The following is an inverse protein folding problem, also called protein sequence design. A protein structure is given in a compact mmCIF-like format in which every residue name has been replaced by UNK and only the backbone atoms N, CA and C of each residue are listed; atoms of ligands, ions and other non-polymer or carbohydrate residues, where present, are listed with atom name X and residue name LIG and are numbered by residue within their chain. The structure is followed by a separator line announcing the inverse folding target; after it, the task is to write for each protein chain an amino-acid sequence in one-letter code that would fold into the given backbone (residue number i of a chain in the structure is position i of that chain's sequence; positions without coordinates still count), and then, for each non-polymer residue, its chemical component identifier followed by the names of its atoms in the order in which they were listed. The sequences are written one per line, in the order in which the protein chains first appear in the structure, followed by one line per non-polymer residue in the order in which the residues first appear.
data_IF_360118770313
#
_entry.id   IF_360118770313
#
_cell.length_a   1.000
_cell.length_b   1.000
_cell.length_c   1.000
_cell.angle_alpha   90.00
_cell.angle_beta   90.00
_cell.angle_gamma   90.00
#
_symmetry.space_group_name_H-M   'P 1'
#
loop_
_entity.id
_entity.type
_entity.pdbx_description
1 polymer ?
#
# COMPACT_ATOMS: atom_id res chain seq x y z
N UNK A 1 -29.95 -18.94 7.38
CA UNK A 1 -29.63 -17.16 7.63
C UNK A 1 -28.22 -17.42 7.95
N UNK A 2 -27.66 -16.69 7.30
CA UNK A 2 -26.44 -16.56 7.22
C UNK A 2 -26.51 -15.01 8.31
N UNK A 3 -25.66 -15.01 9.24
CA UNK A 3 -25.11 -13.56 10.12
C UNK A 3 -24.87 -12.40 9.20
N UNK A 4 -25.37 -11.14 9.54
CA UNK A 4 -25.00 -10.09 8.60
C UNK A 4 -22.71 -10.17 8.97
N UNK A 5 -22.28 -10.23 7.72
CA UNK A 5 -20.75 -10.71 8.68
C UNK A 5 -20.86 -9.18 9.07
N UNK A 6 -19.72 -9.23 10.14
CA UNK A 6 -19.71 -8.35 11.34
C UNK A 6 -18.90 -6.90 9.82
N UNK A 7 -19.30 -5.94 9.68
CA UNK A 7 -18.38 -5.30 9.26
C UNK A 7 -16.92 -4.80 9.70
N UNK A 8 -16.03 -5.52 9.12
CA UNK A 8 -14.41 -5.56 9.67
C UNK A 8 -14.50 -3.88 9.88
N UNK A 9 -14.40 -3.45 10.93
CA UNK A 9 -13.79 -2.32 11.09
C UNK A 9 -12.88 -1.78 10.57
N UNK A 10 -12.26 -1.37 9.81
CA UNK A 10 -11.31 -0.70 8.95
C UNK A 10 -11.08 0.85 9.73
N UNK A 11 -9.44 1.24 10.03
CA UNK A 11 -9.17 2.71 9.96
C UNK A 11 -8.11 2.84 8.77
N UNK A 12 -7.52 3.96 8.83
CA UNK A 12 -7.03 4.50 7.86
C UNK A 12 -6.19 5.97 8.64
N UNK A 13 -5.07 5.52 8.18
CA UNK A 13 -4.27 7.26 9.41
C UNK A 13 -3.08 7.58 7.53
N UNK A 14 -2.96 8.36 7.26
CA UNK A 14 -1.95 8.93 6.07
C UNK A 14 -0.43 9.31 6.98
N UNK A 15 0.26 8.38 6.85
CA UNK A 15 1.84 9.13 7.70
C UNK A 15 2.97 9.84 6.41
N UNK A 16 2.83 10.91 6.35
CA UNK A 16 4.08 11.53 5.57
C UNK A 16 5.35 10.83 5.80
N UNK A 17 6.08 9.83 5.03
CA UNK A 17 7.25 9.37 5.45
C UNK A 17 8.21 10.06 4.59
N UNK A 18 8.67 10.76 5.10
CA UNK A 18 9.90 12.13 4.61
C UNK A 18 9.27 12.31 3.06
N UNK A 19 8.09 13.38 2.80
CA UNK A 19 7.64 13.55 1.58
C UNK A 19 7.10 12.87 0.75
N UNK A 20 6.83 11.47 1.46
CA UNK A 20 5.73 10.31 1.00
C UNK A 20 4.75 9.86 1.63
N UNK A 21 3.65 10.49 0.55
CA UNK A 21 2.17 10.25 1.68
C UNK A 21 2.11 8.77 1.32
N UNK A 22 1.73 8.13 2.95
CA UNK A 22 1.77 6.26 2.79
C UNK A 22 0.68 5.90 3.76
N UNK A 23 -0.78 5.96 3.04
CA UNK A 23 -1.95 5.45 3.84
C UNK A 23 -1.65 3.93 4.38
N UNK A 24 -2.09 3.82 5.77
CA UNK A 24 -2.03 2.88 6.21
C UNK A 24 -3.30 2.48 6.64
N UNK A 25 -3.90 1.21 6.11
CA UNK A 25 -4.86 0.92 6.68
C UNK A 25 -4.96 -0.50 7.76
N UNK A 26 -5.68 -0.41 8.82
CA UNK A 26 -5.68 -1.13 10.37
C UNK A 26 -6.72 -1.51 10.38
N UNK A 27 -7.45 -2.68 11.21
CA UNK A 27 -7.92 -3.07 12.41
C UNK A 27 -8.16 -2.25 13.69
N UNK A 28 -9.25 -1.59 14.11
CA UNK A 28 -8.81 -0.83 15.17
C UNK A 28 -8.69 -1.37 16.40
N UNK A 29 -8.71 -2.34 16.41
CA UNK A 29 -8.20 -3.67 18.14
C UNK A 29 -6.57 -3.42 17.64
N UNK A 30 -5.87 -3.12 16.43
CA UNK A 30 -4.24 -2.88 16.55
C UNK A 30 -3.85 -1.58 17.22
N UNK A 31 -4.88 -0.78 17.37
CA UNK A 31 -4.09 0.55 17.92
C UNK A 31 -5.24 0.57 19.88
N UNK A 32 -4.41 1.86 20.78
CA UNK A 32 -4.87 2.34 21.73
C UNK A 32 -5.70 3.34 21.54
N UNK A 33 -6.59 4.29 22.61
CA UNK A 33 -7.45 5.02 22.35
C UNK A 33 -6.02 6.85 22.18
N UNK A 34 -5.21 6.30 22.46
CA UNK A 34 -4.13 7.43 22.45
C UNK A 34 -4.06 7.72 21.31
N UNK A 35 -3.19 9.06 20.79
CA UNK A 35 -2.57 9.46 19.60
C UNK A 35 -1.46 10.32 19.85
N UNK A 36 -0.36 10.37 18.85
CA UNK A 36 0.69 10.93 19.33
C UNK A 36 0.05 12.76 19.16
N UNK A 37 1.16 13.52 19.19
CA UNK A 37 0.87 15.05 18.92
C UNK A 37 0.43 15.40 17.00
N UNK A 38 0.98 14.20 16.35
CA UNK A 38 0.73 14.48 14.84
C UNK A 38 -0.70 13.74 14.71
N UNK A 39 -1.48 13.11 15.74
CA UNK A 39 -2.58 12.76 15.47
C UNK A 39 -2.60 11.02 14.44
N UNK A 40 -1.11 10.71 14.80
CA UNK A 40 -0.91 9.24 14.09
C UNK A 40 -1.48 8.08 15.47
N UNK A 41 -1.96 7.42 15.19
CA UNK A 41 -2.49 6.40 15.97
C UNK A 41 -1.09 5.31 17.07
N UNK A 42 -1.80 5.17 17.86
CA UNK A 42 -0.48 4.72 18.70
C UNK A 42 -0.78 3.29 19.16
N UNK A 43 0.27 2.65 18.14
CA UNK A 43 -0.24 0.93 17.82
C UNK A 43 0.50 0.16 19.47
N UNK A 44 -0.89 -1.01 19.96
CA UNK A 44 -1.09 -1.86 20.98
C UNK A 44 0.37 -2.64 20.98
N UNK A 45 1.32 -2.11 22.08
CA UNK A 45 2.55 -3.25 22.05
C UNK A 45 1.95 -4.90 21.95
N UNK A 46 3.15 -5.78 20.96
CA UNK A 46 2.01 -6.85 20.92
C UNK A 46 3.05 -8.01 20.17
N UNK A 47 2.84 -8.75 19.67
CA UNK A 47 3.53 -9.87 18.56
C UNK A 47 4.09 -9.06 16.92
N UNK A 48 4.76 -9.13 16.47
CA UNK A 48 5.47 -8.82 15.37
C UNK A 48 4.15 -8.81 14.11
N UNK A 49 4.05 -8.03 13.42
CA UNK A 49 2.75 -8.01 12.08
C UNK A 49 3.46 -8.31 10.79
N UNK A 50 2.94 -8.81 9.92
CA UNK A 50 2.57 -8.35 8.71
C UNK A 50 2.22 -7.01 7.87
N UNK A 51 3.02 -6.59 6.61
CA UNK A 51 2.58 -5.52 6.14
C UNK A 51 2.42 -5.71 4.20
N UNK A 52 1.36 -5.92 4.10
CA UNK A 52 0.29 -6.37 2.79
C UNK A 52 0.99 -4.22 2.19
N UNK A 53 1.83 -4.29 1.37
CA UNK A 53 2.13 -3.35 0.37
C UNK A 53 0.68 -3.33 -1.05
N UNK A 54 -0.08 -2.66 -1.14
CA UNK A 54 -0.89 -2.71 -2.48
C UNK A 54 -1.11 -1.45 -3.23
N UNK A 55 -0.41 -1.83 -4.51
CA UNK A 55 0.02 -0.68 -5.51
C UNK A 55 -1.28 -0.77 -6.71
N UNK A 56 -1.74 0.36 -7.05
CA UNK A 56 -3.04 0.72 -7.61
C UNK A 56 -2.46 0.66 -9.39
N UNK A 57 -3.41 0.22 -10.13
CA UNK A 57 -3.85 0.38 -11.68
C UNK A 57 -2.89 1.46 -12.03
N UNK A 58 -2.24 1.88 -13.37
CA UNK A 58 -2.45 3.02 -13.93
C UNK A 58 -3.86 3.75 -13.82
N UNK A 59 -3.54 5.04 -14.15
CA UNK A 59 -4.79 5.84 -14.10
C UNK A 59 -5.98 6.31 -12.77
N UNK A 60 -5.46 5.36 -11.97
CA UNK A 60 -6.25 4.95 -10.33
C UNK A 60 -5.15 6.28 -9.62
N UNK A 61 -5.77 5.57 -8.04
CA UNK A 61 -4.81 6.12 -6.96
C UNK A 61 -4.98 5.26 -5.47
N UNK A 62 -4.07 5.54 -5.11
CA UNK A 62 -4.39 4.67 -3.18
C UNK A 62 -5.44 4.66 -2.71
N UNK A 63 -6.06 5.73 -2.88
CA UNK A 63 -7.59 5.76 -2.05
C UNK A 63 -8.75 5.60 -3.00
N UNK A 64 -8.38 5.04 -4.43
CA UNK A 64 -9.90 4.59 -4.97
C UNK A 64 -10.36 3.12 -4.48
N UNK A 65 -11.93 3.55 -4.67
CA UNK A 65 -12.93 2.50 -3.90
C UNK A 65 -12.09 0.95 -3.53
N UNK A 66 -12.16 0.62 -5.27
CA UNK A 66 -11.35 -0.63 -5.60
C UNK A 66 -10.08 -1.17 -4.21
N UNK A 67 -8.93 -0.06 -4.12
CA UNK A 67 -8.00 -0.29 -3.23
C UNK A 67 -8.36 -0.49 -2.14
N UNK A 68 -8.92 0.56 -1.56
CA UNK A 68 -9.84 0.52 0.34
C UNK A 68 -10.81 -0.80 0.60
N UNK A 69 -11.76 -1.41 -0.82
CA UNK A 69 -12.30 -2.63 -0.50
C UNK A 69 -11.47 -3.66 -0.58
N UNK A 70 -10.58 -4.06 -1.49
CA UNK A 70 -9.44 -5.01 -1.63
C UNK A 70 -8.63 -5.26 0.37
N UNK A 71 -8.64 -4.32 0.71
CA UNK A 71 -7.36 -4.19 2.01
C UNK A 71 -8.67 -4.70 3.16
N UNK A 72 -10.21 -3.74 2.94
CA UNK A 72 -11.15 -4.45 4.01
C UNK A 72 -11.37 -5.79 3.91
N UNK A 73 -11.50 -6.67 2.58
CA UNK A 73 -11.59 -8.08 2.25
C UNK A 73 -10.25 -8.89 2.98
N UNK A 74 -9.47 -8.07 2.76
CA UNK A 74 -8.30 -9.06 3.07
C UNK A 74 -8.26 -9.56 4.84
N UNK A 75 -8.64 -8.25 5.75
CA UNK A 75 -8.88 -8.21 6.59
C UNK A 75 -10.14 -9.49 7.26
N UNK A 76 -11.66 -9.02 6.63
CA UNK A 76 -12.58 -9.60 6.89
C UNK A 76 -11.92 -11.21 6.48
N UNK A 77 -11.15 -11.65 5.30
CA UNK A 77 -10.58 -13.08 5.32
C UNK A 77 -10.06 -13.44 6.05
N UNK A 78 -8.93 -12.83 7.19
CA UNK A 78 -8.32 -13.08 7.44
C UNK A 78 -9.07 -13.50 9.32
N UNK A 79 -10.11 -12.50 9.39
CA UNK A 79 -11.02 -12.57 10.66
C UNK A 79 -11.83 -13.94 10.34
N UNK A 80 -12.30 -14.41 9.09
CA UNK A 80 -13.13 -15.51 9.10
C UNK A 80 -11.76 -16.76 9.13
N UNK A 81 -11.22 -16.96 8.76
CA UNK A 81 -10.49 -17.60 9.32
C UNK A 81 -10.18 -18.29 10.55
N UNK A 82 -9.66 -16.67 11.48
CA UNK A 82 -9.58 -16.91 12.57
C UNK A 82 -10.87 -17.47 13.29
N UNK A 83 -12.32 -17.47 12.76
CA UNK A 83 -13.25 -17.61 13.11
C UNK A 83 -13.49 -19.35 13.06
N UNK A 84 -13.17 -19.62 12.14
CA UNK A 84 -12.44 -21.12 11.49
C UNK A 84 -11.55 -21.68 12.26
N UNK A 85 -10.77 -21.06 13.55
CA UNK A 85 -9.87 -21.56 14.59
C UNK A 85 -8.55 -21.83 13.92
N UNK A 86 -8.57 -21.11 12.67
CA UNK A 86 -7.08 -21.14 12.34
C UNK A 86 -6.04 -19.92 12.61
N UNK A 87 -4.91 -20.39 13.30
CA UNK A 87 -4.09 -19.01 13.46
C UNK A 87 -3.78 -18.01 12.52
N UNK A 88 -3.59 -16.73 12.48
CA UNK A 88 -3.40 -15.95 11.65
C UNK A 88 -2.82 -14.90 12.52
N UNK A 89 -1.47 -13.81 11.55
CA UNK A 89 -0.67 -13.59 12.10
C UNK A 89 -1.39 -11.46 11.78
N UNK A 90 -1.51 -11.04 13.01
CA UNK A 90 -1.98 -9.57 12.60
C UNK A 90 -0.98 -8.85 11.57
N UNK A 91 -1.84 -8.39 10.68
CA UNK A 91 -1.39 -7.10 10.00
C UNK A 91 -1.77 -5.91 9.71
N UNK A 92 -1.03 -4.94 8.73
CA UNK A 92 -1.87 -3.91 8.07
C UNK A 92 -1.57 -3.77 6.53
N UNK A 93 -2.46 -3.29 6.00
CA UNK A 93 -2.24 -2.63 4.23
C UNK A 93 -1.84 -1.49 4.47
N UNK A 94 -0.77 -1.13 3.48
CA UNK A 94 -0.52 0.22 3.33
C UNK A 94 -0.73 0.24 1.34
N UNK A 95 -0.87 1.77 1.50
CA UNK A 95 -1.57 2.08 -0.16
C UNK A 95 -0.76 3.43 -0.30
N UNK A 96 0.03 3.41 -1.29
CA UNK A 96 0.33 5.05 -1.93
C UNK A 96 0.72 5.04 -3.24
N UNK A 97 0.40 6.68 -3.28
CA UNK A 97 0.23 6.60 -5.09
C UNK A 97 1.55 6.68 -5.67
N UNK A 98 1.17 5.76 -7.18
CA UNK A 98 2.58 6.08 -8.15
C UNK A 98 2.80 7.22 -7.92
N UNK A 99 4.54 7.41 -8.58
CA UNK A 99 5.32 8.54 -9.10
C UNK A 99 3.98 9.03 -10.35
N UNK A 100 3.73 10.49 -10.63
CA UNK A 100 2.74 10.64 -11.42
C UNK A 100 1.30 10.44 -11.31
N UNK A 101 0.73 10.18 -10.51
CA UNK A 101 -0.54 9.43 -10.19
C UNK A 101 -1.04 9.73 -8.73
N UNK A 102 -2.42 9.61 -8.40
CA UNK A 102 -3.33 10.85 -7.36
C UNK A 102 -2.68 11.86 -6.91
N UNK A 103 -2.33 12.13 -5.38
CA UNK A 103 -2.03 12.74 -4.93
C UNK A 103 -0.67 13.42 -5.20
N UNK A 104 0.40 12.36 -6.31
CA UNK A 104 1.73 12.98 -6.46
C UNK A 104 1.42 13.48 -7.98
N UNK A 105 0.54 13.45 -8.69
CA UNK A 105 0.73 13.79 -9.89
C UNK A 105 1.11 15.40 -10.50
N UNK A 106 1.86 14.86 -11.35
CA UNK A 106 2.36 16.15 -12.07
C UNK A 106 2.25 16.61 -13.36
N UNK A 107 2.23 15.57 -14.39
CA UNK A 107 2.03 15.95 -15.28
C UNK A 107 0.84 14.62 -16.18
N UNK A 108 -0.51 14.98 -15.94
CA UNK A 108 -1.17 13.79 -16.18
C UNK A 108 -0.82 12.61 -17.75
N UNK A 109 -0.69 13.72 -18.72
CA UNK A 109 -0.23 12.85 -20.14
C UNK A 109 0.90 11.99 -20.28
N UNK A 110 1.76 11.94 -18.82
CA UNK A 110 2.60 10.81 -19.11
C UNK A 110 2.14 9.69 -18.22
N UNK A 111 0.68 9.71 -18.17
CA UNK A 111 0.56 8.14 -17.97
C UNK A 111 -0.55 7.78 -18.92
N UNK A 112 -0.15 8.26 -19.88
CA UNK A 112 -1.13 8.35 -21.07
C UNK A 112 -0.88 7.18 -22.26
N UNK A 113 -1.41 6.41 -22.80
CA UNK A 113 -0.87 5.26 -23.61
C UNK A 113 -0.24 5.67 -25.08
N UNK A 114 0.05 4.60 -26.11
CA UNK A 114 0.37 4.89 -27.27
C UNK A 114 -1.47 4.91 -28.06
N UNK A 115 -1.73 5.66 -28.67
CA UNK A 115 -2.69 5.21 -29.91
C UNK A 115 -1.72 5.18 -31.25
N UNK A 116 -2.90 4.55 -31.85
CA UNK A 116 -2.52 4.73 -33.58
C UNK A 116 -2.69 6.13 -34.42
N UNK A 117 -2.88 6.93 -33.66
CA UNK A 117 -3.53 8.00 -34.40
C UNK A 117 -2.80 8.93 -33.60
N UNK A 118 -1.54 9.40 -34.05
CA UNK A 118 -0.61 10.77 -33.17
C UNK A 118 -1.50 11.68 -33.25
N UNK A 119 -2.11 12.17 -34.01
CA UNK A 119 -3.08 13.91 -33.29
C UNK A 119 -3.86 13.13 -31.83
N UNK A 120 -3.92 11.74 -32.00
CA UNK A 120 -5.25 11.69 -30.57
C UNK A 120 -4.62 12.45 -29.06
N UNK A 121 -5.38 13.01 -28.68
CA UNK A 121 -4.37 13.74 -26.96
C UNK A 121 -3.82 13.11 -26.47
N UNK A 122 -4.44 11.68 -26.21
CA UNK A 122 -3.83 10.68 -25.35
C UNK A 122 -2.41 10.20 -25.66
N UNK A 123 -2.22 10.38 -27.14
CA UNK A 123 -0.74 10.15 -27.70
C UNK A 123 0.15 10.25 -26.89
N UNK A 124 0.92 9.60 -25.80
CA UNK A 124 1.97 9.74 -25.50
C UNK A 124 3.02 9.09 -25.83
N UNK A 125 3.74 9.82 -26.93
CA UNK A 125 4.77 8.88 -27.43
C UNK A 125 5.90 8.59 -27.05
N UNK A 126 6.21 9.09 -25.84
CA UNK A 126 7.32 8.37 -24.60
C UNK A 126 6.29 7.52 -23.59
N UNK A 127 5.23 7.27 -24.29
CA UNK A 127 4.95 5.66 -23.13
C UNK A 127 5.55 4.92 -22.23
N UNK A 128 6.53 4.69 -23.50
CA UNK A 128 7.08 3.38 -23.18
C UNK A 128 8.41 3.24 -21.89
N UNK A 129 9.29 4.74 -21.73
CA UNK A 129 9.91 5.29 -21.24
C UNK A 129 9.15 5.82 -19.94
N UNK A 130 8.05 6.65 -20.13
CA UNK A 130 7.35 7.26 -19.23
C UNK A 130 6.52 6.14 -17.77
N UNK A 131 6.05 4.79 -18.53
CA UNK A 131 5.59 3.63 -18.13
C UNK A 131 6.86 2.97 -17.47
N UNK A 132 8.14 2.80 -17.81
CA UNK A 132 8.93 1.77 -17.20
C UNK A 132 9.96 3.16 -16.16
N UNK A 133 10.08 4.01 -16.57
CA UNK A 133 10.55 5.03 -15.30
C UNK A 133 9.44 4.65 -13.97
N UNK A 134 8.00 5.08 -14.33
CA UNK A 134 6.63 4.91 -13.21
C UNK A 134 7.13 4.01 -12.21
N UNK A 135 7.31 2.70 -12.96
CA UNK A 135 7.35 1.40 -12.45
C UNK A 135 8.72 1.39 -11.75
N UNK A 136 9.67 1.54 -12.18
CA UNK A 136 11.11 1.03 -11.70
C UNK A 136 11.24 2.12 -10.63
N UNK A 137 10.74 3.84 -10.45
CA UNK A 137 10.43 4.45 -9.72
C UNK A 137 9.76 4.12 -8.10
N UNK A 138 8.83 3.23 -9.06
CA UNK A 138 7.99 3.10 -7.46
C UNK A 138 8.27 2.10 -7.07
N UNK A 139 9.31 0.36 -7.92
CA UNK A 139 9.98 -0.61 -6.96
C UNK A 139 11.30 0.11 -5.87
N UNK A 140 11.37 1.32 -6.01
CA UNK A 140 12.16 2.06 -5.37
C UNK A 140 11.65 2.99 -4.10
N UNK A 141 10.45 3.45 -4.68
CA UNK A 141 9.40 3.86 -3.26
C UNK A 141 9.08 2.82 -2.25
N UNK A 142 8.90 1.55 -3.00
CA UNK A 142 8.65 0.36 -2.07
C UNK A 142 9.66 0.07 -0.84
N UNK A 143 10.97 -0.02 -1.49
CA UNK A 143 11.91 0.14 -0.88
C UNK A 143 12.15 0.62 0.37
N UNK A 144 11.84 2.28 -0.08
CA UNK A 144 11.68 3.29 0.84
C UNK A 144 10.71 3.37 1.88
N UNK A 145 9.81 3.08 1.58
CA UNK A 145 8.73 2.68 2.58
C UNK A 145 8.79 1.21 3.70
N UNK A 146 9.38 0.29 3.21
CA UNK A 146 10.27 -0.72 3.61
C UNK A 146 11.09 -0.29 4.84
N UNK A 147 12.17 0.51 4.36
CA UNK A 147 13.17 0.96 5.40
C UNK A 147 12.64 2.11 6.63
N UNK A 148 11.99 2.79 5.70
CA UNK A 148 11.57 4.18 7.03
C UNK A 148 10.10 4.55 7.59
N UNK A 149 9.38 3.31 7.17
CA UNK A 149 7.69 3.47 7.64
C UNK A 149 7.46 2.93 9.46
N UNK A 150 8.31 1.65 9.41
CA UNK A 150 8.70 1.23 11.05
C UNK A 150 8.76 2.16 11.70
N UNK A 151 9.68 2.91 11.37
CA UNK A 151 10.17 4.21 12.61
C UNK A 151 8.82 5.28 12.37
N UNK A 152 7.92 5.01 11.80
CA UNK A 152 6.62 5.90 11.77
C UNK A 152 5.59 5.34 12.57
N UNK A 153 5.49 4.06 12.51
CA UNK A 153 4.68 2.57 12.87
C UNK A 153 4.97 2.60 14.55
N UNK A 154 6.00 2.49 14.76
CA UNK A 154 6.55 1.61 16.20
C UNK A 154 7.39 2.74 16.91
N UNK A 155 7.64 3.98 16.84
CA UNK A 155 8.82 4.84 17.47
C UNK A 155 9.37 4.72 19.15
N UNK A 156 8.70 3.38 19.30
CA UNK A 156 8.48 2.99 20.80
C UNK A 156 8.90 1.65 21.07
N UNK A 157 9.15 0.79 19.80
CA UNK A 157 9.23 -0.64 19.41
C UNK A 157 8.05 -1.34 20.25
N UNK A 158 6.49 -0.53 19.90
CA UNK A 158 5.65 -1.29 20.53
C UNK A 158 5.16 -2.44 19.74
N UNK A 159 5.87 -2.74 18.50
CA UNK A 159 6.08 -4.16 17.15
C UNK A 159 6.97 -4.19 16.38
N UNK A 160 7.39 -4.95 15.78
CA UNK A 160 8.31 -4.84 14.59
C UNK A 160 7.56 -5.83 13.56
N UNK A 161 8.02 -5.42 12.14
CA UNK A 161 7.89 -5.94 10.94
C UNK A 161 8.18 -7.07 10.57
N UNK A 162 7.34 -8.15 10.86
CA UNK A 162 8.23 -9.64 10.66
C UNK A 162 7.80 -9.78 9.29
N UNK A 163 7.28 -9.43 8.07
CA UNK A 163 7.29 -9.92 6.42
C UNK A 163 6.68 -8.82 6.01
N UNK A 164 7.19 -8.38 4.99
CA UNK A 164 6.70 -7.42 3.94
C UNK A 164 6.07 -8.96 2.30
N UNK A 165 4.75 -8.21 2.23
CA UNK A 165 3.82 -8.65 1.15
C UNK A 165 4.06 -7.35 0.20
N UNK A 166 4.26 -7.51 -1.35
CA UNK A 166 3.58 -6.77 -2.38
C UNK A 166 2.74 -7.25 -3.56
N UNK A 167 1.34 -6.78 -2.97
CA UNK A 167 1.03 -7.02 -4.57
C UNK A 167 0.16 -5.88 -4.97
N UNK A 168 -0.07 -6.08 -6.18
CA UNK A 168 -0.89 -4.84 -6.99
C UNK A 168 -1.26 -5.27 -8.32
N UNK A 169 -2.14 -3.67 -9.14
CA UNK A 169 -2.93 -4.49 -10.32
C UNK A 169 -2.51 -3.52 -11.67
N UNK A 170 -1.86 -4.31 -12.65
CA UNK A 170 -1.67 -3.65 -13.88
C UNK A 170 -0.30 -3.25 -14.13
N UNK A 171 -0.03 -1.61 -13.69
CA UNK A 171 1.19 -1.03 -13.58
C UNK A 171 1.86 -1.08 -12.20
N UNK A 172 0.96 -1.70 -11.20
CA UNK A 172 1.09 -1.85 -9.80
C UNK A 172 1.33 -3.61 -9.91
N UNK A 173 1.24 -4.62 -10.32
CA UNK A 173 1.24 -5.41 -10.64
C UNK A 173 2.71 -5.61 -11.43
N UNK A 174 3.06 -4.62 -12.38
CA UNK A 174 4.77 -4.63 -12.93
C UNK A 174 5.64 -4.35 -11.83
N UNK A 175 5.14 -2.95 -11.33
CA UNK A 175 6.33 -2.41 -10.12
C UNK A 175 6.28 -3.22 -9.07
N UNK A 176 4.98 -4.56 -8.80
CA UNK A 176 5.76 -5.52 -7.84
C UNK A 176 6.70 -6.61 -8.30
N UNK A 177 6.59 -6.77 -9.51
CA UNK A 177 7.82 -7.59 -10.36
C UNK A 177 8.91 -7.21 -10.30
N UNK A 178 9.23 -5.77 -10.25
CA UNK A 178 10.43 -5.20 -10.29
C UNK A 178 11.04 -5.03 -8.84
N UNK A 179 9.77 -4.51 -7.60
CA UNK A 179 9.91 -4.83 -6.39
C UNK A 179 10.98 -6.37 -5.77
N UNK A 180 10.12 -7.34 -6.62
CA UNK A 180 11.22 -8.59 -6.43
C UNK A 180 12.01 -8.97 -6.70
N UNK A 181 12.17 -8.05 -8.24
CA UNK A 181 13.63 -8.26 -8.93
C UNK A 181 14.94 -7.59 -8.42
N UNK A 182 14.40 -6.22 -7.72
CA UNK A 182 15.99 -5.28 -7.32
C UNK A 182 15.14 -4.47 -6.13
N UNK A 183 14.54 -4.93 -5.42
CA UNK A 183 14.19 -4.66 -3.93
C UNK A 183 15.69 -5.17 -3.10
N UNK A 184 16.72 -4.02 -2.59
CA UNK A 184 17.29 -4.02 -2.02
C UNK A 184 17.26 -4.52 -0.50
N UNK A 185 15.97 -3.99 0.18
CA UNK A 185 15.51 -4.15 1.35
C UNK A 185 14.66 -5.69 1.73
N UNK A 186 14.61 -6.30 0.63
CA UNK A 186 13.78 -7.68 0.72
C UNK A 186 14.38 -8.65 1.02
N UNK A 187 15.87 -8.47 0.38
CA UNK A 187 17.10 -9.62 0.55
C UNK A 187 17.78 -9.36 2.01
N UNK A 188 16.73 -10.08 3.29
CA UNK A 188 18.09 -9.81 4.60
C UNK A 188 17.29 -10.71 5.51
N UNK A 189 17.95 -11.51 5.84
CA UNK A 189 19.90 -11.36 6.57
C UNK A 189 20.81 -12.14 5.65
#
# INVERSE_FOLDING_TARGET
MSSPSQDTRMSTYTYNVAGLPVHVHYPPSLVSSATFSTGAPVFTAGKPISVLIFLHGRLSRSGHKMMVDTARDAFQFAEDKKQAGQEQREFIVVTFDHRNHGERTVDPFCNEGWTKDPENEKHNERHAIDMYGLQTGTARDVSFVIDFLPAYLFPNDERTVAEWVVSGISLGGHSTWLVLAHGTSLLLP
#
